data_IF_026966494033
#
_entry.id   IF_026966494033
#
_cell.length_a   1.000
_cell.length_b   1.000
_cell.length_c   1.000
_cell.angle_alpha   90.00
_cell.angle_beta   90.00
_cell.angle_gamma   90.00
#
_symmetry.space_group_name_H-M   'P 1'
#
loop_
_entity.id
_entity.type
_entity.pdbx_description
1 polymer ?
#
# COMPACT_ATOMS: atom_id res chain seq x y z
N UNK A 1 -21.98 7.08 -34.72
CA UNK A 1 -20.93 6.85 -34.66
C UNK A 1 -20.02 7.14 -33.40
N UNK A 2 -20.23 6.62 -32.17
CA UNK A 2 -19.29 7.60 -31.16
C UNK A 2 -17.98 6.85 -30.85
N UNK A 3 -16.83 7.67 -31.21
CA UNK A 3 -15.63 7.25 -32.04
C UNK A 3 -15.19 7.73 -29.94
N UNK A 4 -15.23 6.43 -29.12
CA UNK A 4 -14.51 6.67 -27.33
C UNK A 4 -13.37 5.91 -27.57
N UNK A 5 -12.54 6.52 -28.34
CA UNK A 5 -10.98 6.06 -28.55
C UNK A 5 -10.72 6.93 -26.69
N UNK A 6 -11.36 6.82 -25.77
CA UNK A 6 -10.15 7.32 -24.52
C UNK A 6 -9.98 6.05 -24.18
N UNK A 7 -8.65 6.35 -23.96
CA UNK A 7 -7.48 5.28 -22.96
C UNK A 7 -8.12 6.08 -21.92
N UNK A 8 -7.91 4.49 -21.08
CA UNK A 8 -8.49 4.25 -19.89
C UNK A 8 -7.37 5.16 -18.99
N UNK A 9 -7.82 5.87 -18.57
CA UNK A 9 -6.68 6.65 -17.34
C UNK A 9 -7.12 5.66 -15.84
N UNK A 10 -5.76 5.59 -15.77
CA UNK A 10 -5.72 4.65 -14.08
C UNK A 10 -5.80 5.74 -13.43
N UNK A 11 -7.49 5.74 -12.03
CA UNK A 11 -7.52 6.64 -11.51
C UNK A 11 -7.74 5.93 -10.47
N UNK A 12 -8.00 6.68 -9.51
CA UNK A 12 -8.31 5.59 -7.73
C UNK A 12 -9.82 6.85 -7.37
N UNK A 13 -10.11 5.66 -6.64
CA UNK A 13 -11.75 5.93 -5.88
C UNK A 13 -11.69 5.20 -4.60
N UNK A 14 -11.79 6.92 -3.99
CA UNK A 14 -11.67 6.54 -2.17
C UNK A 14 -12.16 5.60 -2.03
N UNK A 15 -11.82 4.97 -1.04
CA UNK A 15 -12.38 3.49 -0.15
C UNK A 15 -12.79 3.98 1.31
N UNK A 16 -12.36 5.34 1.91
CA UNK A 16 -12.50 6.08 3.07
C UNK A 16 -11.86 5.33 4.48
N UNK A 17 -10.76 4.20 3.87
CA UNK A 17 -10.48 3.84 4.88
C UNK A 17 -10.22 3.66 6.88
N UNK A 18 -9.80 5.07 7.17
CA UNK A 18 -10.34 5.74 8.13
C UNK A 18 -11.59 6.00 8.92
N UNK A 19 -12.40 5.87 7.82
CA UNK A 19 -14.16 6.30 8.21
C UNK A 19 -14.74 4.85 8.35
N UNK A 20 -14.08 4.04 7.86
CA UNK A 20 -14.69 2.48 7.63
C UNK A 20 -13.96 1.98 9.29
N UNK A 21 -12.79 2.25 9.64
CA UNK A 21 -12.18 1.95 10.46
C UNK A 21 -12.89 2.35 11.71
N UNK A 22 -13.26 3.68 11.91
CA UNK A 22 -14.31 4.00 12.83
C UNK A 22 -15.40 3.48 12.93
N UNK A 23 -16.60 3.06 11.98
CA UNK A 23 -17.42 2.44 12.10
C UNK A 23 -17.43 0.89 12.26
N UNK A 24 -16.68 0.92 12.37
CA UNK A 24 -16.17 -0.92 12.99
C UNK A 24 -15.53 -1.15 14.03
N UNK A 25 -15.18 -0.24 14.83
CA UNK A 25 -14.00 0.43 16.16
C UNK A 25 -15.72 0.77 17.04
N UNK A 26 -16.36 1.50 16.30
CA UNK A 26 -17.97 1.58 17.12
C UNK A 26 -18.61 0.74 17.27
N UNK A 27 -18.54 0.02 16.43
CA UNK A 27 -19.26 -1.26 16.43
C UNK A 27 -18.86 -2.35 17.48
N UNK A 28 -17.67 -2.42 16.73
CA UNK A 28 -16.89 -3.57 17.84
C UNK A 28 -17.14 -3.11 19.63
N UNK A 29 -16.66 -1.54 20.12
CA UNK A 29 -17.58 -1.34 21.22
C UNK A 29 -18.98 -1.76 21.74
N UNK A 30 -19.78 -1.37 20.91
CA UNK A 30 -21.52 -1.37 21.15
C UNK A 30 -21.48 -2.95 21.29
N UNK A 31 -20.73 -3.46 21.14
CA UNK A 31 -20.85 -5.12 20.45
C UNK A 31 -20.13 -5.87 22.55
N UNK A 32 -19.24 -5.01 22.59
CA UNK A 32 -18.03 -5.28 24.11
C UNK A 32 -19.42 -4.71 24.82
N UNK A 33 -19.73 -4.17 25.19
CA UNK A 33 -20.96 -3.12 26.02
C UNK A 33 -22.19 -4.17 26.39
N UNK A 34 -23.13 -4.68 25.04
CA UNK A 34 -23.73 -5.76 24.63
C UNK A 34 -23.20 -7.09 25.40
N UNK A 35 -22.34 -7.70 25.34
CA UNK A 35 -21.56 -9.30 25.55
C UNK A 35 -21.63 -8.98 27.45
N UNK A 36 -22.15 -10.15 27.56
CA UNK A 36 -22.37 -10.70 28.73
C UNK A 36 -21.04 -11.13 29.25
N UNK A 37 -20.42 -11.08 30.60
CA UNK A 37 -19.38 -11.00 31.14
C UNK A 37 -18.82 -12.53 31.12
N UNK A 38 -20.21 -13.63 30.96
CA UNK A 38 -20.01 -15.11 31.26
C UNK A 38 -19.63 -15.17 29.89
N UNK A 39 -19.71 -14.78 28.70
CA UNK A 39 -19.07 -15.15 27.21
C UNK A 39 -17.73 -14.95 27.11
N UNK A 40 -16.66 -15.26 27.86
CA UNK A 40 -15.57 -15.27 28.05
C UNK A 40 -14.49 -14.83 26.44
N UNK A 41 -15.43 -15.84 25.75
CA UNK A 41 -14.64 -16.35 24.17
C UNK A 41 -14.94 -15.19 23.33
N UNK A 42 -16.03 -14.52 23.38
CA UNK A 42 -16.50 -13.17 22.04
C UNK A 42 -15.78 -12.38 23.84
N UNK A 43 -15.70 -11.98 24.06
CA UNK A 43 -15.09 -11.08 25.04
C UNK A 43 -13.63 -10.74 24.58
N UNK A 44 -13.07 -11.93 24.49
CA UNK A 44 -11.43 -11.87 24.14
C UNK A 44 -11.20 -11.89 23.06
N UNK A 45 -12.22 -11.78 21.88
CA UNK A 45 -12.15 -12.01 20.34
C UNK A 45 -11.81 -10.07 20.26
N UNK A 46 -13.21 -9.19 21.02
CA UNK A 46 -13.79 -8.42 20.64
C UNK A 46 -12.22 -7.28 21.17
N UNK A 47 -11.90 -7.85 22.38
CA UNK A 47 -10.45 -7.08 23.18
C UNK A 47 -9.54 -7.01 21.84
N UNK A 48 -9.24 -8.47 21.27
CA UNK A 48 -7.81 -8.11 20.23
C UNK A 48 -8.41 -7.54 18.85
N UNK A 49 -10.27 -7.19 18.60
CA UNK A 49 -10.16 -6.68 17.26
C UNK A 49 -10.36 -5.33 17.73
N UNK A 50 -10.30 -4.83 18.84
CA UNK A 50 -10.26 -3.45 19.00
C UNK A 50 -8.99 -2.97 19.13
N UNK A 51 -8.23 -3.48 19.89
CA UNK A 51 -6.72 -3.59 19.91
C UNK A 51 -6.16 -3.31 17.99
N UNK A 52 -6.47 -4.48 17.25
CA UNK A 52 -5.73 -4.65 16.42
C UNK A 52 -6.58 -3.08 15.17
N UNK A 53 -7.43 -3.07 15.56
CA UNK A 53 -8.21 -1.39 14.75
C UNK A 53 -7.84 -0.81 15.24
N UNK A 54 -7.27 -0.82 16.87
CA UNK A 54 -6.52 0.79 16.51
C UNK A 54 -5.16 0.65 16.51
N UNK A 55 -4.50 -0.34 16.38
CA UNK A 55 -2.96 -0.40 15.77
C UNK A 55 -3.23 0.07 14.35
N UNK A 56 -4.18 -0.34 13.32
CA UNK A 56 -4.02 -0.01 12.10
C UNK A 56 -4.39 1.75 12.56
N UNK A 57 -5.62 2.42 13.17
CA UNK A 57 -5.69 3.40 12.88
C UNK A 57 -4.34 4.42 13.36
N UNK A 58 -3.70 3.95 14.46
CA UNK A 58 -2.68 4.50 14.62
C UNK A 58 -1.13 4.68 13.26
N UNK A 59 -1.49 3.16 12.36
CA UNK A 59 -0.03 3.49 12.02
C UNK A 59 -1.06 4.28 10.24
N UNK A 60 -2.00 4.14 10.13
CA UNK A 60 -2.77 4.97 9.31
C UNK A 60 -2.51 6.38 9.52
N UNK A 61 -2.62 7.20 10.88
CA UNK A 61 -2.02 8.12 11.35
C UNK A 61 -0.35 8.92 11.06
N UNK A 62 -0.09 7.91 11.96
CA UNK A 62 1.82 7.86 11.25
C UNK A 62 2.15 7.91 9.42
N UNK A 63 1.57 7.30 9.01
CA UNK A 63 1.47 7.46 7.52
C UNK A 63 1.30 8.87 7.08
N UNK A 64 0.14 9.47 7.44
CA UNK A 64 -0.33 10.73 7.09
C UNK A 64 0.33 11.59 7.58
N UNK A 65 0.67 11.64 8.70
CA UNK A 65 1.38 12.95 9.23
C UNK A 65 2.81 12.75 9.37
N UNK A 66 3.83 11.83 9.13
CA UNK A 66 4.98 11.79 9.11
C UNK A 66 5.56 11.21 7.24
N UNK A 67 4.95 9.85 7.15
CA UNK A 67 5.36 9.67 5.76
C UNK A 67 5.12 9.97 4.63
N UNK A 68 3.77 10.92 4.39
CA UNK A 68 3.62 11.74 3.15
C UNK A 68 4.25 12.51 3.54
N UNK A 69 4.07 13.63 4.23
CA UNK A 69 5.42 14.88 4.18
C UNK A 69 6.70 14.75 3.95
N UNK A 70 7.28 13.50 4.48
CA UNK A 70 8.84 13.35 3.70
C UNK A 70 8.94 13.08 2.79
N UNK A 71 7.97 12.06 2.48
CA UNK A 71 8.29 11.53 0.52
C UNK A 71 7.85 12.92 -0.38
N UNK A 72 6.56 14.14 0.36
CA UNK A 72 6.53 15.24 -0.16
C UNK A 72 7.58 16.63 -0.56
N UNK A 73 8.64 16.00 0.54
CA UNK A 73 9.74 16.97 0.53
C UNK A 73 10.94 16.55 -0.62
N UNK A 74 11.12 14.81 -0.52
CA UNK A 74 11.64 14.28 -0.73
C UNK A 74 11.36 13.93 -2.34
N UNK A 75 10.45 14.04 -2.91
CA UNK A 75 10.30 14.17 -4.04
C UNK A 75 9.68 15.81 -5.03
N UNK A 76 9.72 16.42 -4.21
CA UNK A 76 9.08 17.74 -4.34
C UNK A 76 7.69 18.10 -5.15
N UNK A 77 6.74 16.91 -4.98
CA UNK A 77 5.42 16.99 -5.26
C UNK A 77 4.74 17.30 -4.12
N UNK A 78 3.24 17.01 -4.21
CA UNK A 78 2.19 16.64 -3.23
C UNK A 78 1.12 15.59 -3.36
N UNK A 79 1.23 14.68 -3.13
CA UNK A 79 0.03 13.65 -2.87
C UNK A 79 -0.98 14.26 -3.04
N UNK A 80 -1.87 14.06 -4.16
CA UNK A 80 -3.34 14.66 -4.28
C UNK A 80 -4.55 13.81 -3.04
N UNK A 81 -3.88 12.27 -3.29
CA UNK A 81 -4.17 11.40 -2.46
C UNK A 81 -3.81 10.56 -1.95
N UNK A 82 -3.27 10.73 -0.37
CA UNK A 82 -2.80 10.27 0.80
C UNK A 82 -3.74 8.64 1.24
N UNK A 83 -4.63 8.25 0.74
CA UNK A 83 -5.38 7.00 0.80
C UNK A 83 -4.04 6.39 0.17
N UNK A 84 -4.15 6.67 -0.54
CA UNK A 84 -3.00 5.46 -1.96
C UNK A 84 -1.86 5.32 -1.42
N UNK A 85 -1.37 6.02 -0.62
CA UNK A 85 0.13 6.03 -0.04
C UNK A 85 -0.23 4.83 1.72
N UNK A 86 -1.24 4.96 2.21
CA UNK A 86 -1.99 4.31 3.30
C UNK A 86 -2.60 2.70 2.73
N UNK A 87 -2.64 2.81 1.56
CA UNK A 87 -3.01 1.02 1.25
C UNK A 87 -1.89 0.63 0.47
N UNK A 88 -1.06 1.56 0.15
CA UNK A 88 0.48 0.60 -0.23
C UNK A 88 1.20 0.15 1.10
N UNK A 89 0.76 0.40 1.89
CA UNK A 89 1.35 0.04 3.30
C UNK A 89 0.39 -1.18 3.82
N UNK A 90 -0.90 -1.92 3.44
CA UNK A 90 -1.18 -3.08 3.77
C UNK A 90 -0.46 -4.26 3.48
N UNK A 91 -0.08 -5.03 4.19
CA UNK A 91 0.41 -6.23 4.35
C UNK A 91 -1.01 -7.41 4.24
N UNK A 92 -0.28 -8.38 3.58
CA UNK A 92 -1.81 -9.50 3.57
C UNK A 92 -1.85 -9.89 4.99
N UNK A 93 -1.34 -10.00 6.24
CA UNK A 93 -1.82 -10.37 7.41
C UNK A 93 -2.99 -9.54 7.70
N UNK A 94 -3.20 -8.77 7.56
CA UNK A 94 -4.15 -7.44 7.76
C UNK A 94 -5.48 -8.15 7.42
N UNK A 95 -5.99 -9.19 6.59
CA UNK A 95 -6.70 -9.65 5.96
C UNK A 95 -7.90 -10.55 6.80
N UNK A 96 -7.26 -10.84 7.79
CA UNK A 96 -7.59 -11.99 8.71
C UNK A 96 -8.68 -11.26 9.27
N UNK A 97 -8.36 -9.70 9.94
CA UNK A 97 -9.02 -9.05 10.90
C UNK A 97 -10.75 -8.82 10.26
N UNK A 98 -10.40 -8.04 9.08
CA UNK A 98 -11.75 -7.80 8.30
C UNK A 98 -12.24 -9.16 7.92
N UNK A 99 -12.13 -10.65 7.39
CA UNK A 99 -12.68 -11.88 7.23
C UNK A 99 -13.56 -12.00 8.22
N UNK A 100 -13.03 -11.63 9.53
CA UNK A 100 -13.58 -12.14 10.92
C UNK A 100 -15.05 -10.95 11.07
N UNK A 101 -14.38 -10.03 11.44
CA UNK A 101 -14.87 -8.82 11.31
C UNK A 101 -16.43 -8.81 10.64
N UNK A 102 -16.42 -8.81 9.07
CA UNK A 102 -17.08 -9.41 8.13
C UNK A 102 -18.09 -10.67 8.43
N UNK A 103 -17.73 -11.48 8.73
CA UNK A 103 -18.02 -12.67 9.48
C UNK A 103 -19.04 -12.85 10.69
N UNK A 104 -18.60 -11.97 12.13
CA UNK A 104 -19.63 -11.32 13.01
C UNK A 104 -20.53 -10.52 12.59
N UNK A 105 -20.79 -9.75 11.41
CA UNK A 105 -21.92 -8.10 11.29
C UNK A 105 -22.17 -8.58 10.21
N UNK A 106 -22.11 -9.74 9.31
CA UNK A 106 -22.75 -10.04 8.43
C UNK A 106 -24.12 -10.52 8.08
N UNK A 107 -24.84 -10.67 9.53
CA UNK A 107 -25.98 -11.00 9.94
C UNK A 107 -26.37 -10.36 10.62
N UNK A 108 -25.89 -9.37 11.28
CA UNK A 108 -26.53 -8.20 12.54
C UNK A 108 -27.11 -7.17 11.77
N UNK A 109 -28.10 -7.37 12.69
CA UNK A 109 -28.83 -5.85 12.54
C UNK A 109 -28.25 -4.53 12.59
N UNK A 110 -26.69 -4.50 13.38
CA UNK A 110 -26.15 -3.22 13.52
C UNK A 110 -24.84 -3.35 12.64
N UNK A 111 -25.34 -4.02 11.12
CA UNK A 111 -23.60 -4.10 10.69
C UNK A 111 -23.68 -2.83 10.33
N UNK A 112 -21.77 -2.40 10.05
CA UNK A 112 -21.46 -1.39 10.24
C UNK A 112 -21.04 -1.02 8.99
N UNK A 113 -20.89 -1.78 7.90
CA UNK A 113 -20.28 -1.92 6.83
C UNK A 113 -21.02 -2.38 5.78
N UNK A 114 -21.53 -2.31 4.79
CA UNK A 114 -22.37 -3.16 3.74
C UNK A 114 -20.90 -4.43 3.28
N UNK A 115 -21.52 -5.23 2.32
CA UNK A 115 -20.58 -6.33 1.56
C UNK A 115 -19.57 -5.69 0.52
N UNK A 116 -19.65 -4.49 -0.11
CA UNK A 116 -19.01 -3.77 -0.91
C UNK A 116 -17.85 -3.45 0.18
N UNK A 117 -18.05 -2.51 0.99
CA UNK A 117 -17.26 -1.86 2.07
C UNK A 117 -16.00 -3.06 2.35
N UNK A 118 -17.11 -3.83 2.91
CA UNK A 118 -16.03 -5.07 3.55
C UNK A 118 -15.26 -5.86 2.38
N UNK A 119 -15.87 -6.46 1.43
CA UNK A 119 -15.02 -6.52 0.23
C UNK A 119 -13.49 -5.89 0.11
N UNK A 120 -14.02 -4.16 0.15
CA UNK A 120 -12.87 -3.20 -0.40
C UNK A 120 -11.75 -3.27 1.32
N UNK A 121 -12.37 -3.72 1.91
CA UNK A 121 -11.75 -3.69 3.43
C UNK A 121 -10.28 -4.65 3.68
N UNK A 122 -11.20 -6.30 2.78
CA UNK A 122 -10.72 -7.54 2.66
C UNK A 122 -9.32 -7.41 1.90
N UNK A 123 -9.36 -6.85 0.42
CA UNK A 123 -8.64 -6.36 -0.34
C UNK A 123 -7.65 -5.70 -0.13
N UNK A 124 -7.59 -4.78 0.83
CA UNK A 124 -6.55 -3.75 0.93
C UNK A 124 -5.11 -4.30 0.42
N UNK A 125 -4.29 -5.77 1.03
CA UNK A 125 -3.28 -5.85 0.51
C UNK A 125 -3.20 -6.35 -0.69
N UNK A 126 -4.26 -6.70 -1.85
CA UNK A 126 -4.23 -6.96 -2.86
C UNK A 126 -3.65 -5.42 -4.04
N UNK A 127 -5.03 -4.64 -3.33
CA UNK A 127 -4.89 -3.01 -3.87
C UNK A 127 -3.62 -2.89 -3.83
N UNK A 128 -2.52 -2.83 -3.03
CA UNK A 128 -1.29 -2.55 -2.19
C UNK A 128 -0.54 -3.06 -3.52
N UNK A 129 -0.89 -4.56 -3.92
CA UNK A 129 0.15 -5.25 -5.07
C UNK A 129 -0.32 -4.63 -6.42
N UNK A 130 -1.46 -4.68 -6.72
CA UNK A 130 -1.87 -4.04 -7.50
C UNK A 130 -1.27 -2.80 -7.47
N UNK A 131 -0.71 -1.89 -6.88
CA UNK A 131 -0.50 -0.26 -7.63
C UNK A 131 1.12 -0.87 -7.17
N UNK A 132 1.38 -1.54 -6.49
CA UNK A 132 2.89 -2.30 -7.10
C UNK A 132 3.36 -2.68 -8.39
N UNK A 133 2.67 -3.66 -9.07
CA UNK A 133 2.52 -4.22 -10.37
C UNK A 133 2.33 -2.84 -11.58
N UNK A 134 1.56 -1.92 -11.12
CA UNK A 134 1.58 -0.85 -11.57
C UNK A 134 3.64 0.13 -11.94
N UNK A 135 3.67 0.08 -10.33
CA UNK A 135 4.92 0.51 -10.15
C UNK A 135 6.20 0.01 -10.79
N UNK A 136 6.27 -1.35 -10.79
CA UNK A 136 7.38 -2.01 -11.52
C UNK A 136 7.22 -1.91 -13.14
N UNK A 137 6.22 -1.74 -13.59
CA UNK A 137 6.09 -1.28 -15.16
C UNK A 137 6.82 0.19 -15.43
N UNK A 138 6.29 1.16 -14.61
CA UNK A 138 6.48 2.47 -14.86
C UNK A 138 8.20 2.57 -14.82
N UNK A 139 8.39 1.83 -13.17
CA UNK A 139 9.98 1.89 -13.03
C UNK A 139 10.77 1.34 -13.77
N UNK A 140 10.46 0.19 -14.63
CA UNK A 140 11.19 -0.48 -15.76
C UNK A 140 11.52 0.25 -16.92
N UNK A 141 10.43 0.55 -17.77
CA UNK A 141 10.21 1.92 -18.44
C UNK A 141 11.00 2.72 -17.95
N UNK A 142 11.26 3.32 -16.93
CA UNK A 142 11.70 4.78 -16.69
C UNK A 142 12.82 4.63 -16.63
N UNK A 143 13.38 3.67 -16.05
CA UNK A 143 15.05 2.83 -16.09
C UNK A 143 15.60 3.19 -17.25
N UNK A 144 15.03 2.42 -18.22
CA UNK A 144 15.12 2.30 -19.54
C UNK A 144 15.75 3.49 -20.48
N UNK A 145 14.38 4.50 -20.19
CA UNK A 145 14.78 5.57 -20.97
C UNK A 145 15.83 6.48 -20.24
N UNK A 146 16.53 6.71 -19.12
CA UNK A 146 17.50 6.65 -18.83
C UNK A 146 18.64 6.19 -19.09
N UNK A 147 18.66 5.13 -19.82
CA UNK A 147 20.03 4.03 -19.92
C UNK A 147 19.45 4.21 -21.64
N UNK A 148 18.57 5.02 -22.49
CA UNK A 148 18.97 4.74 -23.53
C UNK A 148 19.67 5.61 -24.70
N UNK A 149 20.68 5.05 -25.07
CA UNK A 149 21.97 5.17 -26.23
C UNK A 149 21.15 4.74 -27.96
N UNK A 150 20.98 5.91 -28.60
CA UNK A 150 20.30 5.56 -29.73
C UNK A 150 21.65 5.31 -30.71
N UNK A 151 22.55 5.39 -30.52
CA UNK A 151 23.65 5.14 -31.11
C UNK A 151 24.82 4.31 -31.05
N UNK A 152 24.59 3.89 -29.82
CA UNK A 152 26.36 3.27 -28.89
C UNK A 152 25.52 2.33 -27.91
N UNK A 153 24.56 2.24 -27.79
CA UNK A 153 24.05 0.57 -26.98
C UNK A 153 23.97 -0.61 -27.50
N UNK A 154 24.33 -1.02 -26.86
CA UNK A 154 24.88 -2.38 -26.37
C UNK A 154 23.53 -3.17 -25.49
N UNK A 155 22.89 -3.43 -26.27
CA UNK A 155 21.15 -4.33 -25.81
C UNK A 155 21.70 -5.39 -24.75
N UNK A 156 22.68 -5.82 -24.84
CA UNK A 156 22.93 -6.90 -23.65
C UNK A 156 23.12 -5.94 -22.44
N UNK A 157 24.25 -5.39 -22.52
CA UNK A 157 24.70 -3.98 -21.25
C UNK A 157 23.42 -3.15 -20.78
N UNK A 158 22.59 -2.68 -21.64
CA UNK A 158 21.46 -1.71 -21.10
C UNK A 158 20.11 -2.86 -20.32
N UNK A 159 20.05 -3.57 -21.03
CA UNK A 159 19.06 -5.20 -20.52
C UNK A 159 20.16 -5.55 -19.12
N UNK A 160 20.73 -5.76 -18.73
CA UNK A 160 21.50 -5.81 -17.41
C UNK A 160 21.78 -5.07 -16.49
N UNK A 161 22.34 -3.94 -16.73
CA UNK A 161 22.48 -2.32 -16.19
C UNK A 161 20.77 -2.04 -15.84
N UNK A 162 19.57 -2.11 -16.23
CA UNK A 162 18.36 -1.95 -16.12
C UNK A 162 18.08 -3.28 -14.97
N UNK A 163 18.07 -4.51 -15.09
CA UNK A 163 17.73 -5.49 -14.36
C UNK A 163 18.52 -5.60 -12.83
N UNK A 164 20.15 -4.84 -13.08
CA UNK A 164 20.85 -4.58 -11.58
C UNK A 164 19.72 -3.33 -11.03
N UNK A 165 19.38 -2.25 -11.30
CA UNK A 165 18.78 -1.01 -10.90
C UNK A 165 17.14 -1.60 -10.30
N UNK A 166 16.48 -2.03 -10.83
CA UNK A 166 15.06 -2.68 -10.78
C UNK A 166 15.47 -3.71 -9.84
N UNK A 167 15.89 -4.47 -9.14
CA UNK A 167 16.53 -5.50 -8.35
C UNK A 167 16.01 -5.09 -7.32
N UNK A 168 15.32 -6.35 -6.53
CA UNK A 168 15.03 -5.83 -4.84
C UNK A 168 15.89 -5.67 -4.23
N UNK A 169 17.10 -6.11 -4.27
CA UNK A 169 18.47 -5.85 -3.32
C UNK A 169 18.73 -4.42 -3.72
N UNK A 170 18.48 -3.48 -4.63
CA UNK A 170 19.05 -2.31 -5.21
C UNK A 170 17.49 -1.59 -4.58
N UNK A 171 16.55 -1.49 -5.10
CA UNK A 171 15.39 -1.58 -4.32
C UNK A 171 15.06 -0.81 -2.58
N UNK A 172 15.71 -2.28 -2.07
CA UNK A 172 15.64 -2.04 -0.61
C UNK A 172 16.52 -1.11 0.05
N UNK A 173 17.65 -0.39 -0.91
CA UNK A 173 18.37 0.72 -0.27
C UNK A 173 17.62 1.75 -0.32
N UNK A 174 16.60 1.94 -1.62
CA UNK A 174 16.32 3.25 -1.43
C UNK A 174 14.98 3.06 -0.52
N UNK A 175 14.04 1.98 -0.62
CA UNK A 175 13.23 1.71 0.68
C UNK A 175 13.49 2.16 1.98
N UNK A 176 14.82 1.67 2.34
CA UNK A 176 15.93 2.17 3.78
C UNK A 176 15.51 3.58 3.42
N UNK A 177 16.26 4.36 2.88
CA UNK A 177 16.38 5.64 2.47
C UNK A 177 15.08 6.21 2.78
N UNK A 178 14.03 5.66 2.41
CA UNK A 178 12.67 6.60 2.80
C UNK A 178 11.56 5.91 3.68
N UNK A 179 12.50 4.86 4.45
CA UNK A 179 11.89 4.41 5.82
C UNK A 179 10.83 3.91 5.28
N UNK A 180 10.07 3.50 4.34
CA UNK A 180 8.46 3.05 3.62
C UNK A 180 8.58 1.60 4.81
N UNK A 181 9.61 1.09 4.86
CA UNK A 181 9.37 -0.66 5.76
C UNK A 181 9.13 -0.22 7.03
N UNK A 182 9.04 0.62 7.95
CA UNK A 182 8.97 0.96 9.28
C UNK A 182 7.48 1.24 9.20
N UNK A 183 6.83 1.30 8.24
CA UNK A 183 5.27 2.08 8.26
C UNK A 183 4.27 0.63 7.79
N UNK A 184 5.05 -0.24 7.31
CA UNK A 184 3.82 -1.32 7.28
C UNK A 184 2.73 -1.37 7.89
N UNK A 185 1.53 -1.93 7.35
CA UNK A 185 0.28 -2.26 8.80
C UNK A 185 0.38 -3.68 8.74
N UNK A 186 0.90 -4.67 9.43
CA UNK A 186 0.72 -5.84 9.25
C UNK A 186 0.68 -6.51 10.70
N UNK A 187 0.53 -7.44 10.85
CA UNK A 187 0.10 -8.49 12.16
C UNK A 187 0.92 -9.67 11.79
N UNK A 188 2.08 -10.01 11.03
CA UNK A 188 3.05 -11.12 10.61
C UNK A 188 3.76 -11.49 11.57
N UNK A 189 4.33 -12.63 12.22
CA UNK A 189 5.37 -12.83 13.23
C UNK A 189 7.09 -12.27 12.58
N UNK A 190 7.60 -12.24 13.55
CA UNK A 190 8.47 -11.18 14.38
C UNK A 190 10.27 -11.31 13.64
N UNK A 191 9.97 -12.53 12.96
CA UNK A 191 11.15 -13.22 12.06
C UNK A 191 11.26 -13.62 10.99
N UNK A 192 11.33 -12.21 9.66
CA UNK A 192 11.27 -13.07 8.24
C UNK A 192 12.42 -13.17 7.89
N UNK A 193 12.80 -13.90 6.91
CA UNK A 193 13.85 -13.85 6.37
C UNK A 193 14.87 -12.44 5.63
N UNK A 194 15.82 -12.82 5.28
CA UNK A 194 16.35 -11.29 4.78
C UNK A 194 15.49 -11.14 2.95
N UNK A 195 15.72 -12.27 2.20
CA UNK A 195 14.65 -12.29 1.16
C UNK A 195 13.72 -11.46 1.14
N UNK A 196 13.00 -11.98 2.00
CA UNK A 196 11.37 -12.00 2.08
C UNK A 196 11.61 -10.16 2.97
N UNK A 197 12.57 -9.75 3.76
CA UNK A 197 12.63 -8.48 3.96
C UNK A 197 13.13 -7.60 2.77
N UNK A 198 13.38 -7.72 2.15
CA UNK A 198 14.35 -7.13 0.54
C UNK A 198 13.09 -6.92 -0.41
N UNK A 199 12.31 -8.66 -0.61
CA UNK A 199 11.29 -8.03 -1.73
C UNK A 199 10.35 -7.34 -1.07
N UNK A 200 9.61 -7.67 -0.08
CA UNK A 200 8.47 -6.63 0.77
C UNK A 200 8.86 -5.01 0.20
N UNK A 201 10.37 -5.06 0.82
CA UNK A 201 10.73 -3.20 0.17
C UNK A 201 10.65 -2.83 -1.29
N UNK A 202 11.34 -3.64 -2.01
CA UNK A 202 10.88 -3.53 -3.44
C UNK A 202 9.51 -2.97 -3.84
N UNK A 203 8.76 -4.50 -3.09
CA UNK A 203 7.47 -3.92 -3.41
C UNK A 203 6.67 -2.69 -2.93
N UNK A 204 6.97 -2.32 -1.97
CA UNK A 204 6.70 -0.81 -1.34
C UNK A 204 7.43 0.11 -2.48
N UNK A 205 8.21 0.17 -2.69
CA UNK A 205 9.06 1.30 -3.62
C UNK A 205 8.36 1.05 -4.50
N UNK A 206 7.92 -0.10 -5.39
CA UNK A 206 7.12 0.26 -6.50
C UNK A 206 5.77 0.78 -6.60
N UNK A 207 4.89 0.28 -5.46
CA UNK A 207 3.93 0.91 -4.95
C UNK A 207 4.08 2.42 -4.81
N UNK A 208 5.10 3.04 -4.52
CA UNK A 208 4.86 4.69 -4.46
C UNK A 208 4.91 4.91 -5.64
N UNK A 209 5.96 4.51 -6.80
CA UNK A 209 6.15 4.55 -8.01
C UNK A 209 4.79 4.60 -9.14
N UNK A 210 4.19 3.52 -8.22
CA UNK A 210 2.38 3.36 -8.98
C UNK A 210 1.56 4.75 -8.79
N UNK A 211 1.72 5.27 -7.49
CA UNK A 211 1.09 6.08 -7.14
C UNK A 211 1.65 6.94 -7.78
N UNK A 212 2.63 7.22 -7.99
CA UNK A 212 3.31 8.63 -8.71
C UNK A 212 3.28 9.24 -9.84
N UNK A 213 2.75 7.13 -10.52
CA UNK A 213 1.72 7.34 -12.06
C UNK A 213 1.10 7.62 -12.01
N UNK A 214 0.07 7.09 -11.51
CA UNK A 214 -1.11 7.33 -10.87
C UNK A 214 -1.89 9.34 -11.23
N UNK A 215 -0.92 9.57 -10.19
CA UNK A 215 -1.27 11.23 -9.71
C UNK A 215 -0.32 12.10 -10.80
N UNK A 216 0.35 11.98 -11.10
CA UNK A 216 0.99 12.83 -11.86
C UNK A 216 1.93 12.30 -12.87
N UNK A 217 1.24 11.18 -13.91
CA UNK A 217 1.62 10.74 -14.86
C UNK A 217 3.16 10.33 -15.00
N UNK A 218 3.23 9.51 -16.49
CA UNK A 218 4.70 8.95 -16.53
C UNK A 218 6.26 9.82 -16.30
N UNK A 219 5.48 10.97 -17.04
CA UNK A 219 7.11 12.23 -16.80
C UNK A 219 7.65 12.60 -15.75
N UNK A 220 6.62 12.49 -15.03
CA UNK A 220 6.96 12.63 -13.25
C UNK A 220 7.53 11.29 -12.77
N UNK A 221 7.34 9.88 -13.39
CA UNK A 221 7.99 8.88 -12.95
C UNK A 221 9.36 8.81 -13.35
N UNK A 222 9.46 9.21 -14.53
CA UNK A 222 10.78 9.26 -15.75
C UNK A 222 11.67 10.91 -14.68
N UNK A 223 11.41 11.60 -13.82
CA UNK A 223 11.90 12.32 -13.32
C UNK A 223 12.14 12.07 -11.86
N UNK A 224 11.53 11.31 -11.24
CA UNK A 224 11.83 10.70 -10.31
C UNK A 224 12.85 9.67 -9.80
N UNK A 225 12.69 8.77 -10.85
CA UNK A 225 13.27 7.31 -10.94
C UNK A 225 14.80 7.30 -10.65
N UNK A 226 15.19 8.49 -11.10
CA UNK A 226 16.97 9.25 -11.03
C UNK A 226 17.03 9.70 -9.01
N UNK A 227 16.23 9.06 -8.63
CA UNK A 227 16.48 8.43 -7.03
C UNK A 227 17.06 6.88 -7.32
N UNK A 228 16.33 6.48 -7.60
CA UNK A 228 16.62 4.96 -7.73
C UNK A 228 17.72 4.46 -8.31
N UNK A 229 17.92 5.23 -9.07
CA UNK A 229 19.22 5.18 -10.58
C UNK A 229 20.48 5.60 -9.51
N UNK A 230 20.66 6.85 -8.67
CA UNK A 230 21.42 7.06 -8.09
C UNK A 230 21.81 6.51 -6.84
N UNK A 231 20.67 5.75 -6.14
CA UNK A 231 20.88 4.89 -5.00
C UNK A 231 22.49 3.91 -4.96
N UNK A 232 23.01 4.32 -3.82
CA UNK A 232 24.31 3.91 -3.75
C UNK A 232 24.44 2.98 -2.23
#
# INVERSE_FOLDING_TARGET
MKNNDSITTLSWSPIYIEKRLNLLFEAVQTTQSETPESNTRLLAKIERWLHDISSIQESLKRIREDLVPELERTLGISFENTELLQVAMFQPSTKNIFLELETQYRRSKNNPLNSEDFEEMINLSEMAKVLALVGDAVISSAVLQHLWEPHLGDAGKITQRKAEIVSNEHMAVLCDIWDLYSYRIHFDPDTPSKSEIEHDKGTLLEAVYGILYIEHEYKSVVKHVIHLINTR
#
